data_IF_052081338135
#
_entry.id   IF_052081338135
#
_cell.length_a   1.000
_cell.length_b   1.000
_cell.length_c   1.000
_cell.angle_alpha   90.00
_cell.angle_beta   90.00
_cell.angle_gamma   90.00
#
_symmetry.space_group_name_H-M   'P 1'
#
loop_
_entity.id
_entity.type
_entity.pdbx_description
1 polymer ?
#
# COMPACT_ATOMS: atom_id res chain seq x y z
N UNK A 1 -9.21 14.01 -7.52
CA UNK A 1 -8.53 12.77 -6.30
C UNK A 1 -8.39 11.30 -7.14
N UNK A 2 -9.12 10.69 -7.73
CA UNK A 2 -8.85 9.78 -8.38
C UNK A 2 -8.22 9.83 -9.48
N UNK A 3 -8.09 11.04 -10.39
CA UNK A 3 -7.43 11.24 -11.22
C UNK A 3 -5.63 11.65 -10.93
N UNK A 4 -5.82 12.22 -10.02
CA UNK A 4 -4.36 12.67 -9.17
C UNK A 4 -3.69 11.30 -9.21
N UNK A 5 -4.26 10.47 -8.43
CA UNK A 5 -3.51 8.86 -8.00
C UNK A 5 -3.03 8.01 -9.58
N UNK A 6 -4.27 8.16 -10.85
CA UNK A 6 -3.87 7.62 -11.81
C UNK A 6 -2.81 8.43 -12.32
N UNK A 7 -2.43 9.55 -12.43
CA UNK A 7 -1.49 10.45 -12.98
C UNK A 7 -0.04 10.28 -11.97
N UNK A 8 0.02 9.95 -10.55
CA UNK A 8 1.47 9.69 -9.91
C UNK A 8 1.21 7.90 -10.22
N UNK A 9 -0.05 7.39 -10.01
CA UNK A 9 0.59 5.75 -10.65
C UNK A 9 1.31 5.57 -12.14
N UNK A 10 0.88 6.23 -12.91
CA UNK A 10 1.57 6.23 -14.02
C UNK A 10 2.77 6.33 -14.22
N UNK A 11 3.32 8.07 -13.70
CA UNK A 11 4.40 8.31 -13.43
C UNK A 11 5.69 7.07 -13.03
N UNK A 12 4.83 6.45 -11.50
CA UNK A 12 5.67 5.90 -10.90
C UNK A 12 5.70 4.47 -11.65
N UNK A 13 4.95 3.90 -12.60
CA UNK A 13 5.04 2.52 -13.33
C UNK A 13 6.30 2.80 -14.71
N UNK A 14 5.84 4.50 -15.09
CA UNK A 14 6.95 4.49 -15.78
C UNK A 14 8.26 4.15 -15.55
N UNK A 15 8.97 4.85 -14.34
CA UNK A 15 10.30 4.84 -13.68
C UNK A 15 10.53 3.21 -13.35
N UNK A 16 9.37 2.60 -13.31
CA UNK A 16 9.53 1.06 -12.63
C UNK A 16 10.89 0.29 -13.39
N UNK A 17 11.91 -0.19 -12.50
CA UNK A 17 13.02 -1.11 -13.11
C UNK A 17 14.06 -1.38 -11.74
N UNK A 18 15.20 -2.02 -12.07
CA UNK A 18 16.10 -2.80 -11.91
C UNK A 18 16.49 -1.36 -10.60
N UNK A 19 17.20 -0.16 -11.19
CA UNK A 19 17.36 1.05 -10.44
C UNK A 19 16.87 2.03 -9.69
N UNK A 20 15.37 1.60 -9.70
CA UNK A 20 14.19 2.63 -9.04
C UNK A 20 13.51 1.76 -7.98
N UNK A 21 13.68 2.60 -6.71
CA UNK A 21 13.03 1.68 -5.82
C UNK A 21 11.94 2.95 -4.91
N UNK A 22 10.54 2.43 -4.96
CA UNK A 22 9.73 3.94 -4.37
C UNK A 22 9.16 3.04 -3.33
N UNK A 23 8.87 4.02 -2.35
CA UNK A 23 7.88 4.07 -1.23
C UNK A 23 6.80 4.90 -1.15
N UNK A 24 5.31 3.89 -1.05
CA UNK A 24 3.95 4.90 -1.28
C UNK A 24 3.53 4.50 -0.14
N UNK A 25 3.28 5.89 0.56
CA UNK A 25 2.71 5.54 1.69
C UNK A 25 0.87 6.34 1.41
N UNK A 26 0.27 5.45 1.83
CA UNK A 26 -1.01 5.71 1.77
C UNK A 26 -1.99 5.00 2.70
N UNK A 27 -3.12 5.81 2.92
CA UNK A 27 -4.66 4.72 3.78
C UNK A 27 -5.10 4.73 2.59
N UNK A 28 -5.40 5.19 1.21
CA UNK A 28 -6.70 4.44 0.29
C UNK A 28 -6.01 3.38 -0.42
N UNK A 29 -6.93 2.33 -0.37
CA UNK A 29 -6.52 0.95 -1.05
C UNK A 29 -6.63 1.21 -2.52
N UNK A 30 -7.20 1.96 -2.97
CA UNK A 30 -7.77 2.48 -4.71
C UNK A 30 -6.58 2.67 -5.29
N UNK A 31 -5.50 2.99 -4.56
CA UNK A 31 -4.02 3.85 -5.30
C UNK A 31 -3.33 2.36 -5.64
N UNK A 32 -3.98 1.30 -4.92
CA UNK A 32 -3.10 0.09 -4.82
C UNK A 32 -3.45 -0.77 -5.85
N UNK A 33 -4.69 -0.65 -7.16
CA UNK A 33 -4.93 -0.79 -7.86
C UNK A 33 -4.91 -0.30 -9.04
N UNK A 34 -4.08 0.68 -8.99
CA UNK A 34 -2.89 1.27 -10.21
C UNK A 34 -1.52 1.00 -10.06
N UNK A 35 -1.32 0.78 -8.62
CA UNK A 35 0.34 0.81 -8.47
C UNK A 35 0.44 -0.45 -7.57
N UNK A 36 0.26 -2.11 -8.43
CA UNK A 36 0.84 -2.99 -8.07
C UNK A 36 2.17 -3.16 -7.03
N UNK A 37 1.82 -3.30 -5.78
CA UNK A 37 3.00 -3.34 -4.77
C UNK A 37 3.84 -4.58 -4.72
N UNK A 38 5.38 -4.74 -4.92
CA UNK A 38 5.63 -5.89 -4.58
C UNK A 38 5.75 -6.48 -3.10
N UNK A 39 5.51 -5.49 -2.01
CA UNK A 39 5.55 -5.81 -0.63
C UNK A 39 4.68 -4.19 -0.14
N UNK A 40 4.02 -5.15 1.30
CA UNK A 40 2.90 -3.90 1.66
C UNK A 40 3.58 -3.75 3.12
N UNK A 41 3.58 -2.68 4.03
CA UNK A 41 3.44 -2.43 5.43
C UNK A 41 2.89 -2.47 5.86
N UNK A 42 2.15 -2.32 6.84
CA UNK A 42 1.14 -1.82 7.57
C UNK A 42 1.62 -1.29 8.93
N UNK A 43 1.77 -0.10 9.20
CA UNK A 43 1.97 0.98 10.21
C UNK A 43 0.69 1.18 10.84
N UNK A 44 1.38 1.53 12.15
CA UNK A 44 -0.32 1.10 13.64
C UNK A 44 1.15 1.24 15.04
N UNK A 45 0.68 2.72 15.98
CA UNK A 45 0.89 2.61 16.70
C UNK A 45 2.40 3.20 16.90
N UNK A 46 3.47 3.54 15.54
CA UNK A 46 4.40 4.03 15.09
C UNK A 46 5.54 2.99 14.60
N UNK A 47 4.91 1.36 14.77
CA UNK A 47 5.69 0.09 14.58
C UNK A 47 4.80 -0.24 13.13
N UNK A 48 6.44 -1.25 12.27
CA UNK A 48 5.04 -2.16 11.64
C UNK A 48 4.82 -3.33 11.90
N UNK A 49 3.64 -3.41 12.58
CA UNK A 49 2.62 -4.52 12.99
C UNK A 49 2.63 -6.12 11.94
N UNK A 50 2.47 -5.49 11.06
CA UNK A 50 2.00 -6.69 9.63
C UNK A 50 2.95 -6.18 8.36
N UNK A 51 2.95 -6.99 7.83
CA UNK A 51 4.29 -7.61 6.38
C UNK A 51 3.69 -8.37 5.62
N UNK A 52 3.39 -7.79 4.13
CA UNK A 52 2.54 -9.21 3.57
C UNK A 52 3.09 -8.53 2.06
N UNK A 53 2.60 -9.41 1.06
CA UNK A 53 2.29 -8.98 -0.72
C UNK A 53 1.41 -8.62 -0.63
N UNK A 54 0.96 -8.24 -2.24
CA UNK A 54 -0.25 -7.57 -2.94
C UNK A 54 -1.61 -7.96 -2.32
N UNK A 55 -1.46 -8.94 -1.96
CA UNK A 55 -2.76 -9.75 -1.25
C UNK A 55 -3.20 -9.70 0.35
N UNK A 56 -1.98 -9.08 0.89
CA UNK A 56 -2.16 -8.34 2.46
C UNK A 56 -3.47 -7.05 2.06
N UNK A 57 -3.13 -5.66 1.22
CA UNK A 57 -3.76 -4.97 0.90
C UNK A 57 -4.96 -5.36 0.29
N UNK A 58 -5.63 -6.66 -0.55
CA UNK A 58 -6.70 -6.78 -0.77
C UNK A 58 -7.92 -7.46 0.64
N UNK A 59 -7.02 -7.95 1.23
CA UNK A 59 -7.17 -8.53 3.03
C UNK A 59 -7.94 -7.31 3.56
N UNK A 60 -6.73 -6.40 3.46
CA UNK A 60 -7.40 -4.88 4.34
C UNK A 60 -8.55 -4.12 3.40
N UNK A 61 -8.55 -4.72 2.55
CA UNK A 61 -10.01 -4.19 1.82
C UNK A 61 -11.26 -4.57 2.24
N UNK A 62 -11.14 -5.76 2.48
CA UNK A 62 -12.28 -6.63 3.03
C UNK A 62 -12.55 -6.69 4.59
N UNK A 63 -11.75 -6.68 5.12
CA UNK A 63 -11.54 -6.89 6.66
C UNK A 63 -11.38 -5.33 7.04
N UNK A 64 -11.16 -4.31 7.35
CA UNK A 64 -10.58 -3.42 7.28
C UNK A 64 -9.89 -3.13 8.15
N UNK A 65 -9.28 -2.23 9.22
CA UNK A 65 -7.75 -2.20 9.62
C UNK A 65 -7.85 -2.44 10.90
N UNK A 66 -8.87 -3.00 11.66
CA UNK A 66 -9.31 -3.01 12.77
C UNK A 66 -8.56 -4.01 13.37
N UNK A 67 -8.69 -5.53 13.09
CA UNK A 67 -8.18 -6.80 13.46
C UNK A 67 -6.37 -6.30 13.38
N UNK A 68 -5.80 -5.89 12.97
CA UNK A 68 -4.32 -5.66 12.94
C UNK A 68 -3.87 -4.51 13.74
N UNK A 69 -4.77 -3.58 14.32
CA UNK A 69 -3.92 -2.56 15.31
C UNK A 69 -4.65 -3.22 16.80
N UNK A 70 -5.53 -4.27 16.91
CA UNK A 70 -5.70 -5.05 18.41
C UNK A 70 -4.53 -6.14 18.50
N UNK A 71 -3.69 -6.33 17.75
CA UNK A 71 -2.44 -6.93 17.29
C UNK A 71 -1.06 -6.34 18.15
N UNK A 72 -1.50 -4.76 18.06
CA UNK A 72 -0.56 -4.21 18.38
C UNK A 72 -0.36 -3.52 19.87
N UNK A 73 -1.46 -3.72 20.64
CA UNK A 73 -1.79 -2.92 21.63
C UNK A 73 -1.28 -3.90 23.04
#
# INVERSE_FOLDING_TARGET
DIDALKIVADGVNALRGPEFSALVITHHQRLLDHLVPNRVHVLAHGRIVRTGGPELAKELEKSGYAGLIAEAA
#
